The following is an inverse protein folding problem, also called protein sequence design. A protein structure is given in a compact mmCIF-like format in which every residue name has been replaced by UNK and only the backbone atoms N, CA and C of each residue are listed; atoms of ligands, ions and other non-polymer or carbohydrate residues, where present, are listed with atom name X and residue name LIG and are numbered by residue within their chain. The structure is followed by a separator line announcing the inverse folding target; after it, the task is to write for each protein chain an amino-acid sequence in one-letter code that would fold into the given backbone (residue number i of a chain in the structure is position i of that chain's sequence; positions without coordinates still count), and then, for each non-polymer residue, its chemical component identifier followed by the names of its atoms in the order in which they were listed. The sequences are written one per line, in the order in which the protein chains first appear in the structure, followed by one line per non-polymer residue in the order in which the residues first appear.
data_IF_938821952067
#
_entry.id   IF_938821952067
#
_cell.length_a   1.000
_cell.length_b   1.000
_cell.length_c   1.000
_cell.angle_alpha   90.00
_cell.angle_beta   90.00
_cell.angle_gamma   90.00
#
_symmetry.space_group_name_H-M   'P 1'
#
loop_
_entity.id
_entity.type
_entity.pdbx_description
1 polymer ?
#
# COMPACT_ATOMS: atom_id res chain seq x y z
N UNK A 1 6.46 -8.64 -4.38
CA UNK A 1 7.65 -7.97 -3.32
C UNK A 1 8.23 -8.87 -2.44
N UNK A 2 9.72 -8.58 -2.18
CA UNK A 2 10.25 -8.87 -1.61
C UNK A 2 10.46 -7.67 -0.02
N UNK A 3 11.00 -9.03 0.57
CA UNK A 3 11.33 -7.87 1.90
C UNK A 3 12.19 -6.65 1.84
N UNK A 4 13.49 -6.77 0.88
CA UNK A 4 14.15 -5.38 0.82
C UNK A 4 13.79 -4.53 0.09
N UNK A 5 12.70 -5.02 -0.73
CA UNK A 5 11.82 -3.21 -1.24
C UNK A 5 10.96 -3.00 -0.28
N UNK A 6 10.46 -3.91 0.70
CA UNK A 6 9.52 -3.43 1.78
C UNK A 6 10.44 -2.50 2.52
N UNK A 7 11.90 -3.01 3.32
CA UNK A 7 12.67 -2.19 4.15
C UNK A 7 12.87 -1.06 3.59
N UNK A 8 12.87 -0.84 2.27
CA UNK A 8 13.59 0.59 1.71
C UNK A 8 12.56 1.57 1.68
N UNK A 9 11.13 0.61 1.09
CA UNK A 9 9.95 1.52 1.24
C UNK A 9 9.95 2.33 2.53
N UNK A 10 9.81 1.48 4.15
CA UNK A 10 9.49 1.61 5.30
C UNK A 10 10.34 2.96 5.69
N UNK A 11 11.70 2.50 5.51
CA UNK A 11 12.74 3.80 5.91
C UNK A 11 12.56 5.26 5.05
N UNK A 12 11.48 5.31 4.02
CA UNK A 12 11.69 6.62 3.57
C UNK A 12 9.92 7.08 3.00
N UNK A 13 9.21 6.58 3.89
CA UNK A 13 7.73 6.57 3.97
C UNK A 13 6.83 6.83 5.65
N UNK A 14 6.19 6.93 6.09
CA UNK A 14 5.98 7.15 7.33
C UNK A 14 4.47 7.60 7.62
N UNK A 15 3.67 7.71 8.79
CA UNK A 15 2.93 7.95 8.95
C UNK A 15 1.58 9.23 8.53
N UNK A 16 2.63 10.15 8.26
CA UNK A 16 2.01 11.48 7.70
C UNK A 16 2.20 11.20 6.18
N UNK A 17 0.77 11.91 5.84
CA UNK A 17 0.52 12.10 4.40
C UNK A 17 1.99 12.70 3.86
N UNK A 18 2.42 12.64 2.67
CA UNK A 18 3.13 13.14 1.74
C UNK A 18 2.98 13.33 0.32
N UNK A 19 2.42 14.45 -0.05
CA UNK A 19 2.39 14.71 -1.28
C UNK A 19 2.96 14.73 -2.37
N UNK A 20 3.33 13.68 -3.17
CA UNK A 20 4.21 13.30 -4.12
C UNK A 20 3.41 13.30 -5.64
N UNK A 21 3.88 14.10 -6.39
CA UNK A 21 3.64 13.60 -7.97
C UNK A 21 1.92 14.05 -8.18
N UNK A 22 1.26 13.06 -8.51
CA UNK A 22 0.05 12.56 -8.54
C UNK A 22 -1.47 12.88 -6.83
N UNK A 23 -0.93 12.28 -6.10
CA UNK A 23 -1.63 11.67 -4.77
C UNK A 23 -0.11 12.04 -3.51
N UNK A 24 -1.03 11.72 -2.44
CA UNK A 24 -0.95 11.43 -1.27
C UNK A 24 -0.15 9.63 -0.89
N UNK A 25 1.45 9.73 -0.16
CA UNK A 25 1.53 8.59 0.08
C UNK A 25 1.86 8.58 1.43
N UNK A 26 1.67 7.66 2.10
CA UNK A 26 1.34 7.07 3.50
C UNK A 26 1.52 5.59 3.79
N UNK A 27 2.61 5.04 4.76
CA UNK A 27 2.44 3.92 5.68
C UNK A 27 2.34 4.73 7.03
N UNK A 28 1.10 3.46 7.68
CA UNK A 28 1.36 3.01 9.33
C UNK A 28 1.38 2.03 9.70
N UNK A 29 2.13 1.53 11.01
CA UNK A 29 2.24 0.70 11.85
C UNK A 29 1.32 0.65 12.34
N UNK A 30 0.34 -0.63 12.21
CA UNK A 30 -0.87 -1.14 12.98
C UNK A 30 -0.70 -1.74 14.89
N UNK A 31 0.26 -3.10 14.05
CA UNK A 31 0.76 -3.59 15.38
C UNK A 31 2.45 -3.60 14.95
N UNK A 32 3.26 -4.97 16.49
CA UNK A 32 4.57 -5.20 15.70
C UNK A 32 5.36 -5.75 14.07
N UNK A 33 3.98 -6.28 13.59
CA UNK A 33 4.48 -7.35 12.07
C UNK A 33 3.76 -6.48 11.02
N UNK A 34 2.46 -5.61 11.60
CA UNK A 34 1.76 -5.26 10.27
C UNK A 34 1.10 -3.61 10.52
N UNK A 35 1.37 -3.14 8.71
CA UNK A 35 1.50 -2.35 8.05
C UNK A 35 0.56 -2.14 7.12
N UNK A 36 -0.17 -0.66 7.30
CA UNK A 36 -1.20 -0.38 6.58
C UNK A 36 -0.15 0.92 5.62
N UNK A 37 -0.21 0.42 4.06
CA UNK A 37 0.19 0.68 2.67
C UNK A 37 -0.97 1.81 2.42
N UNK A 38 -0.73 2.70 1.87
CA UNK A 38 -1.61 3.82 1.35
C UNK A 38 -1.55 4.54 0.23
N UNK A 39 -1.74 5.05 -1.02
CA UNK A 39 -1.64 5.60 -1.94
C UNK A 39 -3.20 6.48 -2.00
N UNK A 40 -3.36 7.62 -1.38
CA UNK A 40 -4.81 8.15 -1.39
C UNK A 40 -4.78 9.72 -2.89
N UNK A 41 -5.82 9.15 -3.23
CA UNK A 41 -5.87 10.20 -4.93
C UNK A 41 -6.41 11.32 -4.10
N UNK A 42 -6.40 12.54 -4.60
CA UNK A 42 -6.78 14.20 -4.33
C UNK A 42 -8.00 14.02 -4.90
N UNK A 43 -9.50 14.22 -3.68
CA UNK A 43 -10.89 14.50 -4.05
C UNK A 43 -10.78 15.73 -3.75
N UNK A 44 -12.28 16.22 -4.72
CA UNK A 44 -12.78 17.78 -3.83
C UNK A 44 -12.87 18.01 -2.72
N UNK A 45 -12.83 19.43 -2.72
CA UNK A 45 -13.22 20.17 -1.45
C UNK A 45 -11.34 19.92 -0.60
N UNK A 46 -10.30 19.49 -0.60
CA UNK A 46 -9.47 19.32 -0.12
C UNK A 46 -8.86 17.81 0.89
N UNK A 47 -10.03 17.13 -0.07
CA UNK A 47 -10.08 15.68 0.97
C UNK A 47 -9.10 14.88 -0.30
N UNK A 48 -8.90 13.53 0.30
CA UNK A 48 -8.71 12.39 -0.46
C UNK A 48 -9.45 11.05 -0.55
N UNK A 49 -9.06 10.02 -1.09
CA UNK A 49 -9.91 8.94 -1.40
C UNK A 49 -8.66 7.58 -1.20
N UNK A 50 -9.05 6.56 -0.61
CA UNK A 50 -7.73 6.02 -0.53
C UNK A 50 -8.31 4.77 -2.43
N UNK A 51 -6.92 4.90 -2.75
CA UNK A 51 -6.68 4.43 -4.36
C UNK A 51 -5.18 4.02 -4.66
N UNK A 52 -5.28 2.14 -3.94
CA UNK A 52 -5.58 1.76 -3.16
C UNK A 52 -5.05 1.68 -1.38
N UNK A 53 -5.30 1.54 -0.68
CA UNK A 53 -5.34 1.20 0.63
C UNK A 53 -4.72 -0.53 0.72
N UNK A 54 -3.68 -0.67 1.28
CA UNK A 54 -3.62 -2.53 1.09
C UNK A 54 -2.76 -2.80 2.74
N UNK A 55 -3.72 -3.57 3.95
CA UNK A 55 -2.83 -4.12 4.59
C UNK A 55 -2.19 -5.23 4.72
N UNK A 56 -0.30 -5.20 5.22
CA UNK A 56 0.20 -6.28 5.07
C UNK A 56 0.97 -6.97 6.54
N UNK A 57 0.74 -8.35 6.84
CA UNK A 57 1.28 -8.38 7.87
C UNK A 57 2.84 -9.02 7.66
N UNK A 58 4.11 -8.76 8.20
CA UNK A 58 5.21 -10.03 7.87
C UNK A 58 5.47 -10.30 8.88
N UNK A 59 5.86 -11.76 8.39
CA UNK A 59 6.30 -13.07 8.74
C UNK A 59 7.53 -13.59 8.38
N UNK A 60 8.65 -13.87 9.09
CA UNK A 60 10.21 -13.47 8.64
C UNK A 60 10.58 -12.86 8.25
N UNK A 61 10.43 -13.39 6.79
CA UNK A 61 10.76 -12.69 5.33
C UNK A 61 9.86 -12.71 4.15
N UNK A 62 8.79 -12.93 4.62
CA UNK A 62 7.65 -13.40 3.99
C UNK A 62 6.46 -11.93 4.13
N UNK A 63 6.23 -11.29 3.08
CA UNK A 63 5.20 -10.10 3.61
C UNK A 63 3.64 -10.66 2.51
N UNK A 64 2.89 -10.84 3.55
CA UNK A 64 1.30 -11.31 3.51
C UNK A 64 0.40 -10.60 3.53
N UNK A 65 -0.38 -10.05 1.84
CA UNK A 65 -1.81 -9.17 1.98
C UNK A 65 -2.97 -9.71 2.55
N UNK A 66 -3.36 -9.01 3.69
CA UNK A 66 -4.17 -9.40 4.53
C UNK A 66 -5.86 -8.67 3.97
N UNK A 67 -5.75 -7.58 3.50
CA UNK A 67 -6.99 -6.35 3.10
C UNK A 67 -6.57 -5.64 1.89
N UNK A 68 -7.61 -5.43 0.99
CA UNK A 68 -6.98 -4.38 -0.30
C UNK A 68 -8.67 -3.69 0.23
N UNK A 69 -8.45 -2.28 0.25
CA UNK A 69 -9.37 -1.50 0.05
C UNK A 69 -9.03 0.00 -0.96
N UNK A 70 -9.88 -0.46 -2.18
CA UNK A 70 -10.33 0.93 -3.54
C UNK A 70 -11.44 1.86 -3.20
N UNK A 71 -11.40 2.84 -3.03
CA UNK A 71 -12.52 3.34 -2.80
C UNK A 71 -12.91 4.39 -3.94
N UNK A 72 -11.91 4.38 -4.96
CA UNK A 72 -11.96 5.28 -6.64
C UNK A 72 -12.15 3.88 -7.56
N UNK A 73 -12.24 2.69 -7.56
CA UNK A 73 -12.35 1.78 -8.46
C UNK A 73 -13.79 1.49 -8.32
N UNK A 74 -14.29 1.40 -9.90
CA UNK A 74 -15.93 1.00 -9.64
C UNK A 74 -15.93 -0.80 -10.28
N UNK A 75 -16.73 -1.67 -9.92
CA UNK A 75 -17.31 -1.10 -8.42
C UNK A 75 -15.93 -1.15 -7.19
N UNK A 76 -16.14 -0.71 -6.24
CA UNK A 76 -15.72 -0.34 -5.09
C UNK A 76 -14.82 -1.72 -4.80
N UNK A 77 -13.78 -1.81 -4.61
CA UNK A 77 -12.61 -3.15 -3.97
C UNK A 77 -12.46 -3.11 -2.66
N UNK A 78 -13.03 -4.31 -1.80
CA UNK A 78 -13.20 -4.42 -0.51
C UNK A 78 -12.64 -5.65 -0.60
N UNK A 79 -11.92 -6.53 -0.78
CA UNK A 79 -10.80 -7.92 -0.89
C UNK A 79 -10.06 -8.31 0.82
N UNK A 80 -10.38 -9.03 1.30
CA UNK A 80 -9.94 -9.81 2.34
C UNK A 80 -9.41 -11.03 2.08
N UNK A 81 -8.23 -11.63 2.49
CA UNK A 81 -7.39 -12.58 2.16
C UNK A 81 -8.26 -13.85 1.91
N UNK A 82 -8.07 -14.45 1.47
CA UNK A 82 -8.78 -16.26 0.84
C UNK A 82 -7.66 -16.56 -0.19
N UNK A 83 -7.80 -18.02 0.04
CA UNK A 83 -7.66 -18.59 -1.05
C UNK A 83 -7.40 -18.35 -2.66
N UNK A 84 -8.50 -17.87 -2.97
CA UNK A 84 -9.37 -17.49 -4.39
C UNK A 84 -8.56 -15.72 -4.35
N UNK A 85 -8.88 -14.95 -3.30
CA UNK A 85 -8.33 -13.60 -3.47
C UNK A 85 -6.56 -13.56 -3.04
N UNK A 86 -6.21 -14.79 -2.75
CA UNK A 86 -4.79 -14.18 -2.26
C UNK A 86 -3.49 -13.65 -3.30
N UNK A 87 -3.85 -14.37 -4.87
CA UNK A 87 -3.46 -14.10 -5.72
C UNK A 87 -3.42 -12.07 -6.49
N UNK A 88 -4.55 -11.79 -6.17
CA UNK A 88 -4.63 -10.57 -6.71
C UNK A 88 -4.17 -9.82 -5.51
N UNK A 89 -4.34 -10.14 -4.27
CA UNK A 89 -3.90 -9.14 -3.47
C UNK A 89 -2.31 -9.25 -3.88
N UNK A 90 -1.74 -9.97 -4.03
CA UNK A 90 -0.02 -9.84 -4.12
C UNK A 90 0.33 -9.15 -5.27
N UNK A 91 -0.79 -9.62 -6.21
CA UNK A 91 -0.43 -8.22 -7.66
C UNK A 91 -0.87 -6.90 -7.18
N UNK A 92 -2.07 -6.68 -6.33
CA UNK A 92 -2.04 -4.95 -5.92
C UNK A 92 -0.92 -4.68 -5.24
N UNK A 93 -1.00 -5.50 -4.44
CA UNK A 93 0.30 -5.22 -3.23
C UNK A 93 1.80 -4.76 -4.45
N UNK A 94 1.88 -5.81 -5.36
CA UNK A 94 3.21 -5.21 -5.63
C UNK A 94 3.02 -4.44 -7.43
N UNK A 95 1.51 -3.84 -7.55
CA UNK A 95 1.34 -2.28 -8.07
C UNK A 95 1.64 -1.37 -7.41
N UNK A 96 1.26 -1.48 -5.76
CA UNK A 96 1.05 0.04 -5.10
C UNK A 96 2.80 0.02 -4.86
N UNK A 97 3.56 -1.01 -4.25
CA UNK A 97 4.91 -0.95 -4.02
C UNK A 97 5.59 -0.31 -5.14
N UNK A 98 5.65 -1.26 -6.54
CA UNK A 98 6.24 -0.06 -7.61
C UNK A 98 5.97 1.29 -7.14
N UNK A 99 4.63 1.60 -7.37
CA UNK A 99 4.23 3.34 -6.92
C UNK A 99 5.23 3.92 -5.66
N UNK A 100 5.34 3.61 -4.83
CA UNK A 100 6.16 4.04 -3.79
C UNK A 100 7.70 3.73 -4.13
N UNK A 101 7.89 2.89 -4.98
CA UNK A 101 9.67 2.80 -4.75
C UNK A 101 9.94 3.92 -6.13
N UNK A 102 9.33 3.92 -7.38
CA UNK A 102 9.16 4.74 -8.34
C UNK A 102 9.16 6.48 -8.28
N UNK A 103 7.99 6.73 -7.24
CA UNK A 103 7.62 8.32 -7.11
C UNK A 103 9.15 8.57 -6.21
N UNK A 104 9.71 7.86 -5.72
CA UNK A 104 11.31 8.39 -4.91
C UNK A 104 12.53 7.84 -5.36
N UNK A 105 12.38 7.31 -7.23
CA UNK A 105 13.26 6.93 -7.39
C UNK A 105 14.38 5.78 -6.82
N UNK A 106 13.43 4.97 -5.78
CA UNK A 106 14.40 3.64 -5.08
C UNK A 106 14.69 2.26 -5.75
N UNK A 107 15.47 2.06 -5.36
CA UNK A 107 16.17 0.65 -6.34
C UNK A 107 16.80 0.19 -4.98
N UNK A 108 16.79 -1.39 -4.97
CA UNK A 108 16.56 -2.00 -4.32
C UNK A 108 18.30 -2.87 -5.09
#
# INVERSE_FOLDING_TARGET
MDKKELDLILKHFGPEKEFIGDGYFRIREKDSNRYEMAYLAPACCGTSTYHPQITIRVEDEKIIPEFLMDMEETPIKNISYSDETSEVLEQELDKLCSKFLAVKNLTV
#
